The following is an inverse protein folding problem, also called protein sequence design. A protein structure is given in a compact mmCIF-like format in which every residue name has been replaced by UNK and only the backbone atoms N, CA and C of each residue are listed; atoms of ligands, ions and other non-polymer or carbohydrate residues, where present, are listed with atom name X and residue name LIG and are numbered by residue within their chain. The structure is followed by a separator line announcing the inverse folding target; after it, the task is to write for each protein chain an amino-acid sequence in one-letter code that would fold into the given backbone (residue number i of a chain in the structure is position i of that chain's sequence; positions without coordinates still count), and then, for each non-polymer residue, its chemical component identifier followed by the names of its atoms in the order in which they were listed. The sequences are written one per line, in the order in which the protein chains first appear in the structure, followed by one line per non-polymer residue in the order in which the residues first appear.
data_IF_713270974017
#
_entry.id   IF_713270974017
#
_cell.length_a   1.000
_cell.length_b   1.000
_cell.length_c   1.000
_cell.angle_alpha   90.00
_cell.angle_beta   90.00
_cell.angle_gamma   90.00
#
_symmetry.space_group_name_H-M   'P 1'
#
loop_
_entity.id
_entity.type
_entity.pdbx_description
1 polymer ?
#
# COMPACT_ATOMS: atom_id res chain seq x y z
N UNK A 1 -34.03 24.43 13.73
CA UNK A 1 -33.18 23.56 13.24
C UNK A 1 -31.79 23.97 13.30
N UNK A 2 -31.33 25.20 13.06
CA UNK A 2 -30.06 26.10 12.82
C UNK A 2 -29.41 25.76 14.43
N UNK A 3 -29.82 25.34 15.90
CA UNK A 3 -29.09 25.65 16.92
C UNK A 3 -28.14 24.06 16.87
N UNK A 4 -28.21 22.81 16.16
CA UNK A 4 -28.09 21.86 16.56
C UNK A 4 -26.35 21.70 16.15
N UNK A 5 -26.96 22.00 14.74
CA UNK A 5 -25.31 21.82 13.11
C UNK A 5 -24.40 22.84 14.54
N UNK A 6 -24.72 24.11 14.22
CA UNK A 6 -23.50 24.80 15.47
C UNK A 6 -22.86 24.06 16.45
N UNK A 7 -23.73 23.59 17.43
CA UNK A 7 -23.33 22.54 18.38
C UNK A 7 -22.38 21.81 17.97
N UNK A 8 -22.72 20.93 17.17
CA UNK A 8 -22.26 19.88 16.34
C UNK A 8 -20.83 20.30 15.89
N UNK A 9 -20.92 21.55 14.80
CA UNK A 9 -19.87 22.27 14.38
C UNK A 9 -18.45 22.43 15.43
N UNK A 10 -19.24 22.83 16.76
CA UNK A 10 -18.38 23.35 18.03
C UNK A 10 -17.59 22.01 18.36
N UNK A 11 -18.52 20.93 18.28
CA UNK A 11 -18.21 19.80 19.22
C UNK A 11 -16.76 18.96 17.96
N UNK A 12 -16.96 19.05 16.91
CA UNK A 12 -16.30 18.47 15.95
C UNK A 12 -15.06 19.35 16.00
N UNK A 13 -14.89 20.81 15.71
CA UNK A 13 -13.75 21.36 16.10
C UNK A 13 -12.95 21.40 17.25
N UNK A 14 -13.22 20.84 18.36
CA UNK A 14 -12.88 20.65 19.99
C UNK A 14 -12.11 19.04 19.82
N UNK A 15 -12.33 18.14 18.95
CA UNK A 15 -12.20 16.68 18.84
C UNK A 15 -10.96 16.68 17.72
N UNK A 16 -10.32 18.01 16.75
CA UNK A 16 -9.73 18.45 16.48
C UNK A 16 -9.87 17.20 14.51
N UNK A 17 -10.96 16.93 14.51
CA UNK A 17 -11.41 16.43 13.37
C UNK A 17 -11.90 17.57 11.95
N UNK A 18 -11.12 17.15 11.10
CA UNK A 18 -10.88 18.19 10.05
C UNK A 18 -12.67 17.81 9.49
N UNK A 19 -13.28 18.67 8.69
CA UNK A 19 -14.14 19.05 8.55
C UNK A 19 -13.91 18.87 7.02
N UNK A 20 -12.83 19.02 6.22
CA UNK A 20 -12.50 18.16 5.12
C UNK A 20 -12.49 16.98 4.74
N UNK A 21 -12.09 16.06 6.33
CA UNK A 21 -12.11 14.84 6.01
C UNK A 21 -13.70 14.26 6.07
N UNK A 22 -14.18 14.92 6.99
CA UNK A 22 -15.61 14.21 7.17
C UNK A 22 -16.56 14.65 5.62
N UNK A 23 -16.64 15.83 5.34
CA UNK A 23 -17.50 16.12 3.93
C UNK A 23 -16.67 14.98 2.49
N UNK A 24 -15.57 14.42 2.66
CA UNK A 24 -14.75 13.60 1.82
C UNK A 24 -15.60 12.53 2.02
N UNK A 25 -15.72 11.64 3.18
CA UNK A 25 -16.53 10.52 2.79
C UNK A 25 -17.71 10.51 2.93
N UNK A 26 -18.59 11.80 3.55
CA UNK A 26 -20.26 12.60 3.11
C UNK A 26 -20.14 12.20 1.63
N UNK A 27 -19.39 12.79 0.60
CA UNK A 27 -19.41 12.75 -0.73
C UNK A 27 -19.35 11.47 -1.26
N UNK A 28 -18.43 10.60 -0.76
CA UNK A 28 -18.22 9.06 -1.01
C UNK A 28 -19.52 8.53 -1.04
N UNK A 29 -19.92 8.37 0.18
CA UNK A 29 -21.59 7.51 0.33
C UNK A 29 -22.69 7.99 -0.30
N UNK A 30 -22.74 9.14 -0.55
CA UNK A 30 -23.91 9.79 -1.91
C UNK A 30 -23.04 9.77 -3.54
N UNK A 31 -22.10 8.98 -3.76
CA UNK A 31 -22.01 8.97 -4.71
C UNK A 31 -21.39 7.66 -5.60
N UNK A 32 -22.34 7.02 -6.21
CA UNK A 32 -22.05 5.62 -6.61
C UNK A 32 -21.32 5.11 -7.62
N UNK A 33 -20.96 6.52 -8.74
CA UNK A 33 -20.03 6.72 -9.66
C UNK A 33 -18.82 6.51 -9.35
N UNK A 34 -17.98 7.19 -7.56
CA UNK A 34 -16.67 7.09 -7.29
C UNK A 34 -16.84 5.66 -6.43
N UNK A 35 -17.73 5.35 -6.27
CA UNK A 35 -17.10 3.92 -5.53
C UNK A 35 -16.90 3.10 -6.45
N UNK A 36 -17.64 2.86 -7.89
CA UNK A 36 -17.77 1.74 -8.81
C UNK A 36 -16.01 2.27 -9.27
N UNK A 37 -15.35 3.46 -9.19
CA UNK A 37 -14.29 4.04 -9.48
C UNK A 37 -13.38 3.18 -8.46
N UNK A 38 -13.35 3.71 -7.32
CA UNK A 38 -12.74 3.23 -6.30
C UNK A 38 -12.55 1.37 -6.78
N UNK A 39 -13.62 0.77 -6.44
CA UNK A 39 -13.75 -0.63 -6.62
C UNK A 39 -12.74 -1.30 -7.94
N UNK A 40 -12.84 -0.12 -8.73
CA UNK A 40 -12.12 -0.65 -10.15
C UNK A 40 -10.91 -1.07 -9.72
N UNK A 41 -10.61 0.33 -9.30
CA UNK A 41 -8.85 0.74 -8.69
C UNK A 41 -8.53 -0.47 -7.49
N UNK A 42 -9.00 -0.69 -6.72
CA UNK A 42 -8.95 -2.02 -6.34
C UNK A 42 -8.83 -3.24 -6.23
N UNK A 43 -9.57 -4.01 -7.55
CA UNK A 43 -10.04 -4.85 -8.11
C UNK A 43 -8.54 -5.30 -8.66
N UNK A 44 -8.63 -3.92 -9.74
CA UNK A 44 -6.90 -4.08 -10.62
C UNK A 44 -6.09 -3.99 -9.82
N UNK A 45 -5.67 -3.56 -8.92
CA UNK A 45 -4.42 -3.59 -7.61
C UNK A 45 -3.99 -4.93 -7.16
N UNK A 46 -5.22 -5.38 -6.58
CA UNK A 46 -5.71 -6.97 -6.15
C UNK A 46 -5.15 -7.77 -7.07
N UNK A 47 -5.51 -7.36 -8.15
CA UNK A 47 -5.57 -8.38 -9.71
C UNK A 47 -3.73 -8.62 -9.99
N UNK A 48 -3.60 -7.34 -10.04
CA UNK A 48 -1.79 -7.43 -10.06
C UNK A 48 -0.95 -7.85 -8.60
N UNK A 49 -1.07 -7.73 -7.89
CA UNK A 49 -0.87 -8.01 -6.80
C UNK A 49 -0.82 -9.76 -6.48
N UNK A 50 -2.08 -10.64 -7.08
CA UNK A 50 -2.54 -12.09 -7.41
C UNK A 50 -1.36 -12.50 -8.41
N UNK A 51 -0.83 -11.72 -9.24
CA UNK A 51 -0.13 -12.08 -10.30
C UNK A 51 1.22 -11.90 -10.37
N UNK A 52 1.65 -11.15 -9.48
CA UNK A 52 3.41 -10.61 -9.17
C UNK A 52 3.63 -10.95 -8.06
N UNK A 53 2.76 -11.20 -6.93
CA UNK A 53 3.17 -10.85 -5.73
C UNK A 53 2.95 -10.25 -4.57
N UNK A 54 3.04 -8.90 -5.20
CA UNK A 54 2.90 -7.76 -4.70
C UNK A 54 2.59 -6.41 -5.46
N UNK A 55 2.60 -5.30 -4.70
CA UNK A 55 2.54 -3.89 -5.41
C UNK A 55 0.77 -3.39 -5.54
N UNK A 56 -0.02 -4.15 -4.51
CA UNK A 56 -1.35 -3.60 -4.36
C UNK A 56 -1.65 -2.17 -3.82
N UNK A 57 -0.86 -2.17 -2.69
CA UNK A 57 -0.91 -1.12 -1.86
C UNK A 57 -0.17 0.35 -2.80
N UNK A 58 0.91 0.02 -3.32
CA UNK A 58 0.93 1.14 -4.16
C UNK A 58 0.26 1.68 -5.15
N UNK A 59 -0.17 0.57 -6.10
CA UNK A 59 -1.04 1.16 -7.19
C UNK A 59 -2.50 1.82 -6.22
N UNK A 60 -3.05 1.53 -5.28
CA UNK A 60 -4.53 1.72 -4.84
C UNK A 60 -4.04 2.84 -4.17
N UNK A 61 -2.93 3.18 -3.56
CA UNK A 61 -2.56 4.40 -3.13
C UNK A 61 -2.30 5.36 -4.25
N UNK A 62 -1.41 5.03 -5.20
CA UNK A 62 -1.63 6.06 -6.42
C UNK A 62 -3.01 6.28 -6.91
N UNK A 63 -3.39 5.51 -7.26
CA UNK A 63 -4.47 5.95 -8.37
C UNK A 63 -5.85 6.44 -7.34
N UNK A 64 -5.92 5.89 -5.84
CA UNK A 64 -6.93 6.83 -4.93
C UNK A 64 -6.45 8.10 -4.65
N UNK A 65 -5.08 8.15 -4.40
CA UNK A 65 -5.35 9.87 -3.98
C UNK A 65 -5.17 10.31 -5.06
N UNK A 66 -5.68 10.11 -6.74
CA UNK A 66 -6.15 11.35 -7.44
C UNK A 66 -7.59 11.83 -7.04
N UNK A 67 -8.42 11.07 -6.41
CA UNK A 67 -9.51 11.25 -6.02
C UNK A 67 -10.07 11.49 -4.12
N UNK A 68 -9.12 11.03 -3.52
CA UNK A 68 -9.52 11.08 -1.79
C UNK A 68 -7.89 11.45 -1.50
N UNK A 69 -7.80 12.44 -0.04
CA UNK A 69 -6.82 12.49 0.69
C UNK A 69 -5.81 11.43 1.05
N UNK A 70 -4.69 11.88 0.55
CA UNK A 70 -4.20 10.68 1.34
C UNK A 70 -3.78 9.97 2.63
N UNK A 71 -3.66 11.05 3.42
CA UNK A 71 -4.37 10.57 4.65
C UNK A 71 -5.64 9.75 5.12
N UNK A 72 -6.32 9.30 4.33
CA UNK A 72 -7.60 8.62 4.07
C UNK A 72 -7.18 7.58 3.61
N UNK A 73 -6.70 7.61 2.14
CA UNK A 73 -6.57 6.10 1.22
C UNK A 73 -5.56 5.79 2.15
N UNK A 74 -4.60 6.24 2.85
CA UNK A 74 -3.25 5.26 3.05
C UNK A 74 -3.84 4.05 4.51
N UNK A 75 -4.44 4.83 5.37
CA UNK A 75 -5.47 3.75 6.29
C UNK A 75 -6.20 2.67 5.56
N UNK A 76 -7.51 2.89 4.87
CA UNK A 76 -7.54 2.10 4.12
C UNK A 76 -7.30 1.12 3.67
N UNK A 77 -6.13 1.39 2.42
CA UNK A 77 -5.28 -0.06 1.67
C UNK A 77 -4.73 -0.48 2.64
N UNK A 78 -4.13 -0.12 4.02
CA UNK A 78 -3.40 -0.96 5.20
C UNK A 78 -4.54 -2.26 5.24
N UNK A 79 -5.95 -2.00 5.53
CA UNK A 79 -6.76 -2.87 5.87
C UNK A 79 -6.67 -4.01 4.80
N UNK A 80 -7.02 -3.36 3.40
CA UNK A 80 -7.33 -3.94 2.51
C UNK A 80 -5.96 -4.89 2.29
N UNK A 81 -4.65 -4.17 2.37
CA UNK A 81 -3.34 -4.92 2.17
C UNK A 81 -3.51 -6.16 3.31
N UNK A 82 -3.88 -5.94 4.30
CA UNK A 82 -3.94 -6.78 5.29
C UNK A 82 -4.56 -8.18 5.19
N UNK A 83 -6.10 -8.05 4.90
CA UNK A 83 -6.73 -8.83 4.13
C UNK A 83 -6.20 -9.88 3.08
N UNK A 84 -5.62 -8.71 2.14
CA UNK A 84 -4.74 -9.62 1.20
C UNK A 84 -3.57 -10.71 1.27
N UNK A 85 -3.02 -9.96 2.29
CA UNK A 85 -2.13 -10.85 2.75
C UNK A 85 -2.28 -11.56 3.85
N UNK A 86 -3.56 -11.79 4.39
CA UNK A 86 -3.91 -13.28 5.03
C UNK A 86 -4.38 -14.19 4.16
N UNK A 87 -5.41 -13.87 2.66
CA UNK A 87 -5.92 -14.24 2.31
C UNK A 87 -4.55 -14.98 1.14
N UNK A 88 -3.80 -14.12 0.84
CA UNK A 88 -2.38 -15.05 0.00
C UNK A 88 -1.32 -16.00 0.81
N UNK A 89 -1.02 -15.42 1.73
CA UNK A 89 0.14 -15.66 2.81
C UNK A 89 -0.47 -17.24 3.56
N UNK A 90 -1.82 -17.63 3.21
CA UNK A 90 -1.93 -18.94 4.07
C UNK A 90 -1.71 -20.47 3.22
N UNK A 91 -1.30 -19.97 1.98
CA UNK A 91 -0.98 -21.38 0.89
C UNK A 91 0.81 -21.25 0.81
N UNK A 92 1.73 -20.88 1.19
CA UNK A 92 3.08 -21.08 1.07
C UNK A 92 4.05 -20.56 2.34
N UNK A 93 3.26 -20.79 3.95
CA UNK A 93 4.15 -20.77 4.81
C UNK A 93 5.26 -21.63 4.89
N UNK A 94 5.46 -22.73 4.61
CA UNK A 94 6.61 -23.92 4.70
C UNK A 94 7.97 -22.84 3.92
N UNK A 95 7.83 -22.89 2.59
CA UNK A 95 8.68 -22.39 1.89
C UNK A 95 9.10 -20.50 2.30
N UNK A 96 8.87 -20.00 4.01
CA UNK A 96 9.26 -19.25 4.14
C UNK A 96 11.07 -19.44 4.29
N UNK A 97 11.57 -17.77 4.12
CA UNK A 97 12.49 -17.72 4.15
C UNK A 97 13.15 -17.19 5.95
N UNK A 98 13.42 -17.66 7.13
CA UNK A 98 13.24 -17.39 8.28
C UNK A 98 14.86 -16.47 8.62
N UNK A 99 15.64 -16.74 8.25
CA UNK A 99 16.91 -15.81 8.08
C UNK A 99 17.30 -14.57 7.46
N UNK A 100 15.81 -14.25 6.28
CA UNK A 100 15.92 -12.57 5.90
C UNK A 100 14.82 -12.27 6.82
N UNK A 101 13.79 -12.65 6.99
CA UNK A 101 12.67 -12.02 7.81
C UNK A 101 13.60 -11.41 9.28
N UNK A 102 14.72 -12.56 9.77
CA UNK A 102 15.27 -11.83 11.37
C UNK A 102 15.93 -10.49 11.21
N UNK A 103 16.66 -10.20 9.39
CA UNK A 103 17.10 -9.07 9.10
C UNK A 103 15.85 -7.92 9.08
N UNK A 104 15.40 -8.26 7.89
CA UNK A 104 14.33 -7.54 7.80
C UNK A 104 13.23 -6.62 8.98
N UNK A 105 13.19 -7.70 9.99
CA UNK A 105 11.71 -7.39 10.71
C UNK A 105 12.54 -6.15 11.11
N UNK A 106 13.18 -6.17 11.97
CA UNK A 106 13.81 -4.98 13.24
C UNK A 106 14.14 -3.57 12.44
N UNK A 107 14.34 -4.01 11.07
CA UNK A 107 14.36 -2.48 10.24
C UNK A 107 13.33 -2.26 9.95
N UNK A 108 12.23 -3.07 9.50
CA UNK A 108 10.89 -2.74 8.90
C UNK A 108 10.22 -2.07 10.22
N UNK A 109 10.02 -2.38 11.91
CA UNK A 109 9.40 -2.10 12.85
C UNK A 109 10.39 -0.43 12.98
N UNK A 110 11.44 0.12 12.78
CA UNK A 110 12.21 1.34 12.72
C UNK A 110 11.46 2.21 11.93
N UNK A 111 11.89 1.58 10.32
CA UNK A 111 11.07 1.95 9.23
C UNK A 111 9.71 2.82 9.77
N UNK A 112 9.14 1.73 9.79
CA UNK A 112 7.40 2.12 10.21
C UNK A 112 6.82 2.73 11.43
N UNK A 113 7.69 3.01 12.14
CA UNK A 113 7.63 3.79 13.49
C UNK A 113 7.67 5.58 12.88
N UNK A 114 9.08 5.18 12.22
CA UNK A 114 9.40 6.69 11.29
C UNK A 114 8.19 7.03 10.17
N UNK A 115 8.29 6.14 9.32
CA UNK A 115 6.93 6.80 8.08
C UNK A 115 5.66 6.71 9.07
N UNK A 116 5.33 5.62 9.82
CA UNK A 116 3.83 6.35 10.29
C UNK A 116 3.64 7.89 11.24
N UNK A 117 4.88 8.71 11.61
CA UNK A 117 4.73 9.66 12.46
C UNK A 117 4.97 10.52 11.39
N UNK A 118 5.68 10.34 10.38
CA UNK A 118 5.56 11.32 8.97
C UNK A 118 4.10 11.62 8.63
N UNK A 119 3.86 10.17 8.43
CA UNK A 119 2.61 10.18 7.72
C UNK A 119 1.20 11.18 8.30
N UNK A 120 1.36 10.49 9.79
CA UNK A 120 0.59 11.59 11.32
C UNK A 120 0.72 13.38 10.94
N UNK A 121 2.08 13.58 10.92
CA UNK A 121 2.75 14.84 11.23
C UNK A 121 3.04 15.72 10.41
N UNK A 122 3.01 14.91 8.46
CA UNK A 122 3.09 15.93 7.44
C UNK A 122 1.86 16.40 6.64
N UNK A 123 2.11 17.27 6.23
CA UNK A 123 0.46 17.68 5.49
C UNK A 123 0.29 17.00 4.26
N UNK A 124 -1.21 16.65 3.79
CA UNK A 124 -1.07 15.90 2.42
C UNK A 124 -0.35 16.48 1.23
N UNK A 125 -0.61 17.82 1.30
CA UNK A 125 0.44 17.97 -0.15
C UNK A 125 1.35 17.66 -0.71
N UNK A 126 2.53 17.96 0.78
CA UNK A 126 3.87 17.35 0.44
C UNK A 126 3.65 15.48 0.79
N UNK A 127 3.13 14.93 1.33
CA UNK A 127 2.66 13.80 0.78
C UNK A 127 2.83 13.33 -0.26
N UNK A 128 1.98 13.69 -1.27
CA UNK A 128 1.49 13.49 -2.44
C UNK A 128 2.93 13.69 -3.57
N UNK A 129 3.55 14.99 -3.19
CA UNK A 129 4.41 15.12 -4.18
C UNK A 129 5.88 13.99 -3.46
N UNK A 130 6.53 14.08 -2.31
CA UNK A 130 6.90 12.87 -2.49
C UNK A 130 6.70 11.43 -2.54
N UNK A 131 4.79 11.11 -2.62
CA UNK A 131 4.61 10.41 -3.26
C UNK A 131 4.99 10.20 -4.93
N UNK A 132 4.78 11.09 -5.82
CA UNK A 132 5.00 10.96 -6.65
C UNK A 132 6.31 10.77 -7.36
N UNK A 133 7.62 12.04 -6.26
CA UNK A 133 9.14 11.25 -6.54
C UNK A 133 9.18 9.89 -6.43
N UNK A 134 8.36 9.12 -5.55
CA UNK A 134 9.17 7.85 -5.10
C UNK A 134 8.16 6.52 -6.22
N UNK A 135 6.83 7.06 -6.73
CA UNK A 135 6.68 6.60 -8.15
C UNK A 135 7.30 6.60 -9.41
N UNK A 136 7.72 7.76 -9.42
CA UNK A 136 9.09 7.80 -10.39
C UNK A 136 9.96 7.42 -10.36
N UNK A 137 10.80 7.11 -9.58
CA UNK A 137 12.13 6.21 -8.66
C UNK A 137 11.99 4.92 -9.44
N UNK A 138 10.40 4.54 -9.12
CA UNK A 138 10.44 2.91 -8.43
C UNK A 138 10.52 2.54 -10.32
N UNK A 139 9.46 3.56 -10.72
CA UNK A 139 9.61 3.24 -12.59
C UNK A 139 10.72 3.44 -13.01
N UNK A 140 11.84 4.14 -12.67
CA UNK A 140 12.81 3.82 -13.49
C UNK A 140 13.76 2.84 -12.47
N UNK A 141 13.94 2.33 -11.71
CA UNK A 141 14.25 0.89 -10.85
C UNK A 141 13.83 -0.03 -11.75
N UNK A 142 12.21 -0.37 -12.03
CA UNK A 142 11.56 -1.78 -12.70
C UNK A 142 11.88 -1.56 -14.22
N UNK A 143 11.75 -0.38 -14.37
CA UNK A 143 12.23 -0.39 -16.10
C UNK A 143 14.19 -0.76 -16.20
N UNK A 144 14.43 -0.09 -15.62
CA UNK A 144 15.85 -0.25 -15.54
C UNK A 144 17.06 -1.69 -14.83
N UNK A 145 16.32 -1.86 -13.83
CA UNK A 145 17.44 -2.97 -13.31
C UNK A 145 16.09 -4.24 -13.41
N UNK A 146 17.37 -5.47 -14.10
CA UNK A 146 16.97 -6.88 -14.28
C UNK A 146 17.01 -7.29 -13.41
N UNK A 147 15.97 -8.42 -12.97
CA UNK A 147 16.70 -9.43 -11.61
C UNK A 147 17.75 -10.23 -11.92
N UNK A 148 17.64 -10.76 -12.70
CA UNK A 148 19.00 -11.59 -13.14
C UNK A 148 20.20 -10.98 -13.29
N UNK A 149 20.37 -9.50 -13.27
CA UNK A 149 21.55 -8.95 -13.61
C UNK A 149 21.88 -7.89 -12.14
N UNK A 150 21.41 -8.06 -11.34
CA UNK A 150 21.39 -7.79 -9.41
C UNK A 150 22.35 -8.35 -8.64
N UNK A 151 23.47 -7.35 -8.36
CA UNK A 151 24.36 -7.93 -7.46
C UNK A 151 24.25 -9.22 -6.16
N UNK A 152 24.85 -10.45 -6.02
CA UNK A 152 24.16 -10.91 -4.31
C UNK A 152 24.69 -9.66 -3.44
N UNK A 153 23.80 -9.75 -2.83
CA UNK A 153 23.87 -9.52 -1.29
C UNK A 153 24.12 -10.22 0.21
N UNK A 154 24.59 -9.67 1.41
CA UNK A 154 24.25 -10.52 2.31
C UNK A 154 23.04 -10.01 3.22
N UNK A 155 23.33 -11.29 3.83
CA UNK A 155 22.02 -10.83 4.95
C UNK A 155 22.02 -9.95 5.94
N UNK A 156 22.61 -8.85 6.00
CA UNK A 156 22.78 -7.31 7.23
C UNK A 156 22.14 -6.46 6.25
N UNK A 157 22.23 -6.57 4.43
CA UNK A 157 21.63 -5.75 3.99
C UNK A 157 20.18 -5.99 4.15
N UNK A 158 19.36 -6.47 4.71
CA UNK A 158 17.89 -6.48 5.17
C UNK A 158 17.02 -5.66 5.91
N UNK A 159 18.53 -4.89 6.82
CA UNK A 159 18.38 -4.09 7.95
C UNK A 159 17.82 -2.86 7.46
N UNK A 160 19.00 -2.54 6.53
CA UNK A 160 18.91 -0.62 6.11
C UNK A 160 17.54 -0.94 5.56
N UNK A 161 17.53 -1.67 4.31
CA UNK A 161 16.55 -1.82 3.07
C UNK A 161 15.36 -2.44 3.80
N UNK A 162 15.03 -3.09 5.01
CA UNK A 162 13.74 -2.88 5.99
C UNK A 162 13.44 -1.60 6.45
N UNK A 163 14.56 -0.97 7.11
CA UNK A 163 14.31 0.57 7.61
C UNK A 163 13.58 1.48 6.47
N UNK A 164 14.07 1.30 5.09
CA UNK A 164 13.55 2.09 4.15
C UNK A 164 12.40 1.40 3.58
N UNK A 165 11.86 0.08 3.59
CA UNK A 165 11.05 -0.52 2.88
C UNK A 165 9.47 0.04 4.19
N UNK A 166 9.52 -0.12 5.30
CA UNK A 166 8.85 0.03 6.53
C UNK A 166 8.59 1.60 6.39
N UNK A 167 9.23 2.53 5.98
CA UNK A 167 8.95 4.54 5.85
C UNK A 167 8.12 3.99 4.56
N UNK A 168 8.57 3.88 3.39
CA UNK A 168 7.55 3.74 2.57
C UNK A 168 6.37 3.36 2.18
N UNK A 169 6.55 1.91 3.28
CA UNK A 169 5.00 0.71 3.78
C UNK A 169 4.45 1.83 4.13
N UNK A 170 4.88 2.49 5.39
CA UNK A 170 4.21 3.37 6.26
C UNK A 170 3.40 4.58 5.68
N UNK A 171 4.24 5.21 4.29
CA UNK A 171 3.51 6.33 3.78
C UNK A 171 2.81 5.93 3.08
N UNK A 172 2.89 4.94 1.97
CA UNK A 172 2.10 4.86 0.92
C UNK A 172 1.55 3.87 0.50
N UNK A 173 1.75 2.54 1.60
CA UNK A 173 0.71 1.36 1.16
C UNK A 173 1.41 0.10 0.76
N UNK A 174 2.79 -0.16 0.53
CA UNK A 174 3.71 -0.88 0.18
C UNK A 174 5.07 -0.69 0.68
N UNK A 175 5.61 -1.03 1.54
CA UNK A 175 7.10 -1.23 1.27
C UNK A 175 7.83 -2.30 0.47
N UNK A 176 6.95 -2.55 -0.71
CA UNK A 176 6.95 -3.69 -1.55
C UNK A 176 8.51 -3.26 -2.52
N UNK A 177 8.69 -2.01 -2.58
CA UNK A 177 9.99 -1.75 -3.83
C UNK A 177 11.32 -1.77 -3.09
N UNK A 178 11.81 -1.73 -1.74
CA UNK A 178 12.88 -2.15 -1.23
C UNK A 178 13.28 -3.46 -0.79
N UNK A 179 12.14 -3.98 -0.49
CA UNK A 179 11.78 -5.38 0.10
C UNK A 179 11.91 -6.12 -0.95
N UNK A 180 11.22 -5.59 -2.15
CA UNK A 180 11.39 -6.85 -3.40
C UNK A 180 13.22 -6.46 -3.95
N UNK A 181 13.49 -5.53 -4.03
CA UNK A 181 14.78 -4.65 -4.46
C UNK A 181 15.62 -6.49 -3.60
N UNK A 182 15.82 -5.98 -2.32
CA UNK A 182 16.36 -7.00 -1.07
C UNK A 182 16.30 -8.26 -1.74
N UNK A 183 14.83 -9.08 -1.59
CA UNK A 183 14.87 -10.67 -1.51
C UNK A 183 15.47 -11.06 -3.38
N UNK A 184 15.04 -10.13 -4.26
CA UNK A 184 15.70 -10.39 -5.55
C UNK A 184 17.12 -10.47 -5.82
N UNK A 185 17.59 -9.65 -4.98
CA UNK A 185 19.81 -9.32 -4.38
C UNK A 185 19.67 -10.86 -3.72
N UNK A 186 19.04 -11.33 -2.88
CA UNK A 186 18.95 -12.64 -2.46
C UNK A 186 18.94 -13.91 -3.31
N UNK A 187 18.57 -13.64 -4.50
CA UNK A 187 18.30 -14.85 -5.68
C UNK A 187 17.86 -15.85 -4.88
N UNK A 188 16.73 -15.23 -4.37
CA UNK A 188 15.85 -16.52 -3.70
C UNK A 188 14.83 -17.39 -5.28
N UNK A 189 14.11 -18.29 -5.20
CA UNK A 189 13.88 -18.95 -6.04
C UNK A 189 12.30 -18.10 -5.75
N UNK A 190 11.37 -18.58 -6.57
CA UNK A 190 10.00 -17.79 -6.63
C UNK A 190 9.42 -18.39 -5.38
N UNK A 191 9.02 -19.46 -5.36
CA UNK A 191 8.05 -19.89 -4.24
C UNK A 191 8.78 -19.39 -2.46
N UNK A 192 9.85 -19.52 -2.73
CA UNK A 192 10.76 -18.66 -1.30
C UNK A 192 10.42 -17.14 -1.28
N UNK A 193 10.76 -16.59 -1.98
CA UNK A 193 10.58 -15.09 -2.69
C UNK A 193 9.01 -14.33 -2.49
N UNK A 194 8.16 -15.43 -2.67
CA UNK A 194 6.76 -14.79 -2.61
C UNK A 194 6.06 -15.39 -0.98
N UNK A 195 6.89 -16.48 -0.39
CA UNK A 195 6.75 -16.49 0.71
C UNK A 195 7.19 -15.87 1.72
N UNK A 196 8.24 -15.45 1.57
CA UNK A 196 8.71 -14.51 2.31
C UNK A 196 8.93 -13.36 2.31
N UNK A 197 8.43 -12.94 1.44
CA UNK A 197 7.57 -11.58 0.98
C UNK A 197 5.66 -11.52 1.77
N UNK A 198 5.12 -12.18 1.59
CA UNK A 198 3.64 -12.42 2.24
C UNK A 198 4.36 -12.50 3.59
N UNK A 199 5.11 -13.35 4.24
CA UNK A 199 5.66 -13.17 5.86
C UNK A 199 6.11 -11.48 6.11
N UNK A 200 6.67 -10.83 5.62
CA UNK A 200 7.26 -9.47 5.76
C UNK A 200 6.27 -8.64 5.73
N UNK A 201 5.57 -9.07 4.91
CA UNK A 201 4.18 -7.68 4.53
C UNK A 201 2.96 -7.91 5.64
N UNK A 202 2.92 -9.33 6.21
CA UNK A 202 1.59 -9.55 7.03
C UNK A 202 1.76 -8.89 8.62
N UNK A 203 3.78 -9.22 8.99
CA UNK A 203 4.26 -8.53 9.90
C UNK A 203 3.77 -7.03 9.78
N UNK A 204 4.60 -6.52 8.76
CA UNK A 204 4.49 -5.08 8.31
C UNK A 204 3.01 -4.05 8.64
N UNK A 205 1.55 -4.94 7.77
CA UNK A 205 1.00 -4.09 7.78
C UNK A 205 0.05 -4.51 9.43
N UNK A 206 0.10 -5.63 9.82
CA UNK A 206 0.05 -5.93 11.13
C UNK A 206 0.18 -4.53 12.81
N UNK A 207 2.05 -4.63 12.38
CA UNK A 207 2.78 -3.52 13.48
C UNK A 207 2.51 -2.17 12.82
N UNK A 208 2.06 -2.28 11.54
CA UNK A 208 1.38 -0.69 10.58
C UNK A 208 -0.04 -0.04 11.21
N UNK A 209 -0.75 -1.47 11.17
CA UNK A 209 -2.34 -1.22 11.66
C UNK A 209 -2.32 -1.02 13.46
N UNK A 210 -1.25 -1.41 14.36
CA UNK A 210 -1.01 -1.10 15.60
C UNK A 210 -0.95 0.48 15.97
N UNK A 211 0.56 1.18 14.98
CA UNK A 211 0.99 2.81 14.48
C UNK A 211 -0.15 3.27 14.48
N UNK A 212 -0.99 3.06 13.48
CA UNK A 212 -1.68 3.95 12.94
C UNK A 212 -3.21 3.95 14.14
N UNK A 213 -3.52 2.58 14.97
CA UNK A 213 -4.46 3.03 16.28
C UNK A 213 -4.03 4.11 16.98
N UNK A 214 -2.73 3.77 17.58
CA UNK A 214 -2.07 5.00 18.10
C UNK A 214 -2.19 6.13 18.05
N UNK A 215 -2.15 6.86 16.41
CA UNK A 215 -1.81 7.40 15.92
C UNK A 215 -2.81 8.15 15.60
N UNK A 216 -4.10 7.53 15.91
CA UNK A 216 -5.04 7.79 15.82
C UNK A 216 -5.93 8.29 14.23
N UNK A 217 -4.80 7.43 13.43
CA UNK A 217 -5.06 7.42 11.97
C UNK A 217 -6.10 6.64 10.92
N UNK A 218 -6.53 5.44 12.06
CA UNK A 218 -7.62 4.66 11.91
C UNK A 218 -8.80 5.18 12.26
N UNK A 219 -10.08 5.71 11.86
CA UNK A 219 -11.31 6.00 12.44
C UNK A 219 -12.46 5.02 11.93
N UNK A 220 -13.82 5.08 12.71
CA UNK A 220 -14.54 4.39 12.34
C UNK A 220 -15.31 4.52 10.78
N UNK A 221 -15.26 5.78 10.04
CA UNK A 221 -15.61 6.11 9.04
C UNK A 221 -14.86 5.26 7.93
N UNK A 222 -13.33 5.29 8.23
CA UNK A 222 -12.53 4.41 7.69
C UNK A 222 -12.47 2.91 7.24
N UNK A 223 -12.77 2.33 8.76
CA UNK A 223 -13.81 1.21 8.40
C UNK A 223 -14.96 0.66 7.59
N UNK A 224 -15.68 1.35 7.59
CA UNK A 224 -16.90 1.31 6.80
C UNK A 224 -16.53 1.41 5.37
N UNK A 225 -16.07 2.43 5.01
CA UNK A 225 -14.72 2.22 3.40
C UNK A 225 -13.79 0.90 3.30
N UNK A 226 -13.38 0.24 4.12
CA UNK A 226 -12.54 -0.87 3.89
C UNK A 226 -13.98 -2.10 3.54
N UNK A 227 -14.61 -2.19 4.61
CA UNK A 227 -16.04 -3.01 4.12
C UNK A 227 -16.49 -2.82 2.98
N UNK A 228 -16.83 -1.50 2.08
CA UNK A 228 -17.64 -1.47 0.82
C UNK A 228 -16.46 -2.26 -0.17
N UNK A 229 -14.90 -1.89 0.27
CA UNK A 229 -14.09 -2.39 -0.78
C UNK A 229 -13.55 -4.04 -0.74
N UNK A 230 -14.14 -4.39 0.12
CA UNK A 230 -13.74 -6.29 0.33
C UNK A 230 -14.26 -6.65 -1.00
N UNK A 231 -15.50 -6.98 -1.52
CA UNK A 231 -15.60 -7.72 -2.71
C UNK A 231 -14.75 -7.06 -4.15
N UNK A 232 -14.96 -5.80 -4.51
CA UNK A 232 -13.29 -6.23 -5.18
C UNK A 232 -11.97 -5.99 -5.03
N UNK A 233 -11.70 -6.77 -3.59
CA UNK A 233 -9.88 -7.21 -3.17
C UNK A 233 -10.89 -9.37 -3.72
N UNK A 234 -11.75 -9.50 -3.21
CA UNK A 234 -11.85 -10.95 -3.46
C UNK A 234 -11.81 -11.13 -4.91
N UNK A 235 -12.34 -10.48 -5.64
CA UNK A 235 -12.72 -10.46 -7.11
C UNK A 235 -11.26 -10.47 -8.11
N UNK A 236 -10.49 -9.17 -7.63
CA UNK A 236 -9.18 -9.56 -7.64
C UNK A 236 -8.21 -10.29 -7.58
N UNK A 237 -8.05 -10.37 -6.07
CA UNK A 237 -7.50 -11.64 -6.24
C UNK A 237 -7.73 -13.03 -6.80
N UNK A 238 -8.89 -13.27 -6.89
CA UNK A 238 -10.06 -14.61 -7.58
C UNK A 238 -9.20 -14.50 -9.01
N UNK A 239 -9.30 -13.49 -9.74
CA UNK A 239 -9.28 -13.61 -11.11
C UNK A 239 -7.54 -13.38 -11.47
N UNK A 240 -6.85 -12.83 -10.86
CA UNK A 240 -5.81 -12.52 -10.63
C UNK A 240 -5.07 -14.51 -10.61
N UNK A 241 -5.62 -14.99 -9.90
CA UNK A 241 -4.98 -16.41 -9.62
C UNK A 241 -5.62 -17.31 -10.60
N UNK A 242 -6.83 -16.96 -11.05
CA UNK A 242 -6.97 -18.02 -12.10
C UNK A 242 -6.49 -17.56 -13.63
N UNK A 243 -6.58 -15.94 -14.00
CA UNK A 243 -6.31 -15.60 -15.35
C UNK A 243 -5.03 -15.40 -15.51
N UNK A 244 -3.86 -15.48 -14.19
CA UNK A 244 -2.86 -15.06 -14.67
C UNK A 244 -1.68 -15.60 -16.11
N UNK A 245 -2.23 -16.91 -16.17
CA UNK A 245 -1.54 -17.90 -17.48
C UNK A 245 -1.92 -17.64 -18.38
N UNK A 246 -3.04 -16.44 -18.58
CA UNK A 246 -3.41 -16.55 -20.38
C UNK A 246 -2.88 -14.84 -20.41
N UNK A 247 -2.17 -14.36 -19.38
CA UNK A 247 -1.92 -12.90 -19.85
C UNK A 247 0.17 -12.31 -20.02
N UNK A 248 0.40 -11.93 -21.11
CA UNK A 248 1.60 -11.22 -21.53
C UNK A 248 2.09 -10.44 -20.11
N UNK A 249 2.74 -11.16 -18.84
CA UNK A 249 2.83 -10.41 -18.34
C UNK A 249 4.17 -9.54 -18.06
N UNK A 250 4.58 -9.01 -19.28
CA UNK A 250 5.64 -8.12 -19.90
C UNK A 250 5.21 -7.10 -20.00
N UNK A 251 3.96 -7.36 -20.83
CA UNK A 251 2.62 -5.73 -21.51
C UNK A 251 2.17 -5.40 -20.49
N UNK A 252 1.59 -6.39 -19.41
CA UNK A 252 1.05 -5.82 -18.26
C UNK A 252 1.60 -5.14 -17.44
N UNK A 253 2.82 -5.76 -16.71
CA UNK A 253 4.05 -4.67 -16.18
C UNK A 253 4.23 -3.71 -16.62
N UNK A 254 4.54 -2.95 -18.02
CA UNK A 254 4.40 -2.15 -19.04
C UNK A 254 3.44 -1.21 -18.99
N UNK A 255 1.93 -1.83 -18.95
CA UNK A 255 0.71 -0.87 -18.54
C UNK A 255 1.01 -0.44 -17.40
N UNK A 256 1.19 -0.86 -16.17
CA UNK A 256 1.51 -0.47 -15.39
C UNK A 256 2.00 0.32 -14.78
N UNK A 257 3.52 0.39 -15.21
CA UNK A 257 4.20 1.29 -15.41
C UNK A 257 4.21 2.55 -15.56
N UNK A 258 3.41 2.49 -16.53
CA UNK A 258 2.93 3.71 -17.84
C UNK A 258 1.94 4.40 -16.90
N UNK A 259 1.37 3.17 -16.55
CA UNK A 259 -0.01 4.24 -15.71
C UNK A 259 0.33 5.12 -14.84
N UNK A 260 1.53 4.06 -13.86
CA UNK A 260 1.79 4.84 -12.37
C UNK A 260 3.17 6.00 -13.06
N UNK A 261 3.62 6.05 -14.19
CA UNK A 261 4.54 7.41 -14.65
C UNK A 261 3.59 8.72 -15.01
N UNK A 262 2.56 8.58 -15.50
CA UNK A 262 1.07 9.85 -15.69
C UNK A 262 1.12 9.96 -13.94
N UNK A 263 0.88 8.98 -13.28
CA UNK A 263 0.20 9.55 -12.10
C UNK A 263 1.43 10.02 -11.47
N UNK A 264 2.55 10.03 -11.26
CA UNK A 264 3.74 9.97 -10.42
C UNK A 264 4.46 11.18 -11.27
N UNK A 265 4.14 12.26 -12.43
CA UNK A 265 4.10 12.93 -13.01
C UNK A 265 3.22 14.32 -12.41
N UNK A 266 1.37 13.88 -12.63
CA UNK A 266 0.76 14.31 -12.43
C UNK A 266 0.87 15.32 -10.69
N UNK A 267 1.37 14.07 -9.79
CA UNK A 267 1.71 14.61 -8.28
C UNK A 267 3.09 15.55 -8.40
N UNK A 268 3.56 15.71 -9.44
CA UNK A 268 4.66 16.70 -9.10
C UNK A 268 4.54 18.05 -9.68
N UNK A 269 3.11 17.63 -10.64
CA UNK A 269 2.55 19.26 -11.35
C UNK A 269 2.03 20.12 -10.31
#
# INVERSE_FOLDING_TARGET
MSGIWKTLLKTYRLVGMNLHASLSYATLIHSPLLWAIAGFIILLAFYVRAVIGFGSGLISVALLTLIFPIKEVVPVVLLLDLLGSVLLGAYDFREMRWPELRWLIPGSIIGLAIGSYILADTNAQNLTRFLGVFILAYVVYALVMKPDRLPRISLPWGTPLGIFGGIVGSLYGGGGPPIVAYLQMRHLDKRAFRATFQGIALTDNVLRGFMYVALALLTWQLAVGFLMLIPPVLLGLWAGNRLHLRINQRAFLLGTLGLLTVVGLKYLI
#
